data_IF_743571888396
#
_entry.id   IF_743571888396
#
_cell.length_a   1.000
_cell.length_b   1.000
_cell.length_c   1.000
_cell.angle_alpha   90.00
_cell.angle_beta   90.00
_cell.angle_gamma   90.00
#
_symmetry.space_group_name_H-M   'P 1'
#
loop_
_entity.id
_entity.type
_entity.pdbx_description
1 polymer ?
#
# COMPACT_ATOMS: atom_id res chain seq x y z
N UNK A 1 -21.32 15.93 -1.74
CA UNK A 1 -22.00 16.66 -2.62
C UNK A 1 -21.50 16.98 -4.07
N UNK A 2 -19.83 17.51 -4.01
CA UNK A 2 -19.66 17.92 -4.90
C UNK A 2 -19.33 16.40 -5.70
N UNK A 3 -18.65 15.33 -5.42
CA UNK A 3 -18.88 14.20 -6.41
C UNK A 3 -20.42 13.74 -6.89
N UNK A 4 -21.00 13.93 -6.14
CA UNK A 4 -22.57 13.82 -6.60
C UNK A 4 -23.22 14.36 -7.64
N UNK A 5 -22.44 15.73 -7.60
CA UNK A 5 -22.82 16.54 -8.56
C UNK A 5 -21.39 16.44 -9.90
N UNK A 6 -20.91 15.69 -9.98
CA UNK A 6 -20.04 15.17 -11.11
C UNK A 6 -18.67 15.79 -11.12
N UNK A 7 -18.34 16.24 -10.12
CA UNK A 7 -17.35 16.89 -9.91
C UNK A 7 -16.15 15.72 -9.59
N UNK A 8 -14.86 15.80 -9.43
CA UNK A 8 -14.00 14.43 -8.64
C UNK A 8 -12.99 15.33 -7.96
N UNK A 9 -13.54 15.47 -6.65
CA UNK A 9 -12.41 16.05 -5.00
C UNK A 9 -11.46 15.30 -5.28
N UNK A 10 -10.65 16.08 -4.75
CA UNK A 10 -9.38 15.66 -3.86
C UNK A 10 -9.40 15.76 -2.86
N UNK A 11 -9.50 15.13 -1.99
CA UNK A 11 -8.99 15.40 -0.92
C UNK A 11 -7.69 15.17 0.20
N UNK A 12 -6.87 16.15 0.42
CA UNK A 12 -5.47 16.27 1.22
C UNK A 12 -5.71 15.99 2.61
N UNK A 13 -5.02 15.16 3.15
CA UNK A 13 -5.18 14.90 4.62
C UNK A 13 -4.40 13.59 4.97
N UNK A 14 -3.44 14.21 6.43
CA UNK A 14 -2.70 13.57 6.85
C UNK A 14 -3.46 11.92 7.76
N UNK A 15 -2.25 10.69 7.45
CA UNK A 15 -3.18 9.17 7.74
C UNK A 15 -3.53 9.50 9.09
N UNK A 16 -3.01 10.13 10.02
CA UNK A 16 -3.55 9.70 11.37
C UNK A 16 -5.36 10.75 11.89
N UNK A 17 -5.33 11.59 10.66
CA UNK A 17 -6.61 12.19 10.97
C UNK A 17 -7.79 12.23 10.00
N UNK A 18 -6.97 11.45 8.94
CA UNK A 18 -8.36 10.43 7.96
C UNK A 18 -9.18 9.46 8.57
N UNK A 19 -8.87 8.97 10.08
CA UNK A 19 -9.24 8.16 10.65
C UNK A 19 -10.88 8.42 11.36
N UNK A 20 -11.04 9.89 11.62
CA UNK A 20 -11.70 10.72 11.58
C UNK A 20 -12.41 10.70 11.05
N UNK A 21 -12.80 10.75 9.64
CA UNK A 21 -13.39 10.67 8.70
C UNK A 21 -13.93 9.77 8.02
N UNK A 22 -13.73 8.10 8.77
CA UNK A 22 -13.99 7.03 8.42
C UNK A 22 -15.31 6.91 8.41
N UNK A 23 -15.95 7.20 8.73
CA UNK A 23 -17.58 7.08 8.58
C UNK A 23 -17.86 7.83 7.74
N UNK A 24 -17.38 8.58 7.47
CA UNK A 24 -18.12 9.65 6.34
C UNK A 24 -16.98 8.87 4.96
N UNK A 25 -16.18 8.51 4.69
CA UNK A 25 -15.37 7.84 3.76
C UNK A 25 -16.72 6.30 3.38
N UNK A 26 -17.29 5.78 4.35
CA UNK A 26 -17.57 4.34 4.15
C UNK A 26 -19.34 4.76 3.75
N UNK A 27 -19.69 5.58 4.20
CA UNK A 27 -21.19 5.95 4.13
C UNK A 27 -21.73 6.96 2.49
N UNK A 28 -20.29 8.00 2.90
CA UNK A 28 -21.12 9.39 2.04
C UNK A 28 -20.07 8.93 0.29
N UNK A 29 -19.10 8.68 0.63
CA UNK A 29 -17.89 8.07 -0.63
C UNK A 29 -17.98 6.46 -0.88
N UNK A 30 -18.02 5.59 -0.08
CA UNK A 30 -17.56 4.18 -0.69
C UNK A 30 -19.18 3.50 -0.65
N UNK A 31 -20.11 3.91 -0.02
CA UNK A 31 -21.35 3.29 -0.91
C UNK A 31 -21.97 3.12 -1.75
N UNK A 32 -21.92 4.76 -1.77
CA UNK A 32 -22.49 5.92 -3.02
C UNK A 32 -21.46 5.28 -4.39
N UNK A 33 -20.21 4.59 -4.30
CA UNK A 33 -19.03 4.76 -5.31
C UNK A 33 -18.74 5.89 -5.95
N UNK A 34 -18.64 7.24 -5.30
CA UNK A 34 -18.17 8.49 -6.04
C UNK A 34 -16.93 8.51 -6.20
N UNK A 35 -16.39 8.86 -7.12
CA UNK A 35 -15.42 9.11 -7.50
C UNK A 35 -14.43 10.33 -6.81
N UNK A 36 -14.24 9.77 -5.43
CA UNK A 36 -13.17 10.89 -5.04
C UNK A 36 -11.66 10.21 -4.58
N UNK A 37 -10.57 10.97 -4.31
CA UNK A 37 -9.05 11.06 -4.60
C UNK A 37 -9.05 11.37 -3.23
N UNK A 38 -8.18 10.27 -2.44
CA UNK A 38 -7.94 10.68 -0.84
C UNK A 38 -6.32 10.90 -1.40
N UNK A 39 -5.44 11.97 -1.22
CA UNK A 39 -3.99 12.31 -0.66
C UNK A 39 -3.56 12.16 0.63
N UNK A 40 -3.61 10.50 1.12
CA UNK A 40 -3.18 10.37 2.42
C UNK A 40 -1.97 10.72 2.75
N UNK A 41 -1.00 11.57 3.04
CA UNK A 41 -0.05 12.27 3.70
C UNK A 41 0.71 11.56 4.50
N UNK A 42 1.70 11.71 5.17
CA UNK A 42 2.46 10.98 6.55
C UNK A 42 1.89 9.47 6.52
N UNK A 43 1.75 8.56 6.04
CA UNK A 43 1.74 7.31 5.87
C UNK A 43 3.02 6.23 6.42
N UNK A 44 2.98 5.30 7.15
CA UNK A 44 3.63 4.89 8.09
C UNK A 44 4.30 5.31 8.92
N UNK A 45 5.20 5.33 9.37
CA UNK A 45 6.04 5.75 10.69
C UNK A 45 6.45 7.39 10.40
N UNK A 46 6.19 8.56 11.42
CA UNK A 46 6.00 9.72 11.29
C UNK A 46 7.45 10.24 12.35
N UNK A 47 7.94 9.46 13.10
CA UNK A 47 8.80 9.63 14.26
C UNK A 47 8.74 10.45 14.65
N UNK A 48 9.04 12.08 14.81
CA UNK A 48 9.56 13.50 15.66
C UNK A 48 7.70 13.34 16.18
N UNK A 49 7.03 13.48 15.41
CA UNK A 49 5.70 13.93 15.36
C UNK A 49 4.62 12.95 16.74
N UNK A 50 5.18 11.93 16.86
CA UNK A 50 4.85 11.05 17.74
C UNK A 50 3.69 10.26 17.72
N UNK A 51 3.49 9.58 18.81
CA UNK A 51 2.46 8.26 19.07
C UNK A 51 1.06 8.58 18.49
N UNK A 52 0.35 9.85 18.38
CA UNK A 52 -0.56 10.28 17.96
C UNK A 52 -0.84 10.82 16.63
N UNK A 53 0.31 11.01 15.94
CA UNK A 53 0.46 11.31 14.63
C UNK A 53 1.37 9.47 13.52
N UNK A 54 1.58 9.00 14.04
CA UNK A 54 1.83 7.52 13.32
C UNK A 54 0.75 7.45 12.41
N UNK A 55 0.97 6.96 10.93
CA UNK A 55 0.53 6.83 10.22
C UNK A 55 0.09 4.95 9.74
N UNK A 56 0.11 3.86 11.01
CA UNK A 56 0.55 2.94 10.88
C UNK A 56 -0.99 2.28 10.81
N UNK A 57 -1.94 2.87 10.46
CA UNK A 57 -3.38 2.25 10.35
C UNK A 57 -4.08 1.94 9.18
N UNK A 58 -3.53 3.27 8.43
CA UNK A 58 -4.74 3.27 6.83
C UNK A 58 -4.77 2.64 6.09
N UNK A 59 -3.85 1.63 5.66
CA UNK A 59 -4.01 0.24 4.78
C UNK A 59 -5.35 -0.79 5.76
N UNK A 60 -5.25 -0.64 6.95
CA UNK A 60 -6.42 -1.52 7.79
C UNK A 60 -7.50 -1.09 7.35
N UNK A 61 -7.63 0.07 8.09
CA UNK A 61 -9.36 0.67 8.16
C UNK A 61 -9.53 0.64 6.33
N UNK A 62 -8.82 1.39 5.46
CA UNK A 62 -9.48 1.75 4.02
C UNK A 62 -8.95 0.37 3.19
N UNK A 63 -8.74 -0.79 3.38
CA UNK A 63 -8.45 -2.10 3.11
C UNK A 63 -10.04 -2.73 3.13
N UNK A 64 -10.43 -2.61 4.21
CA UNK A 64 -11.83 -3.68 4.32
C UNK A 64 -12.75 -2.43 3.79
N UNK A 65 -12.81 -1.12 3.35
CA UNK A 65 -13.78 -0.73 2.43
C UNK A 65 -14.37 -1.16 1.50
N UNK A 66 -15.51 -1.28 0.92
CA UNK A 66 -15.86 -2.09 -0.60
C UNK A 66 -15.35 -0.76 -1.38
N UNK A 67 -15.28 -1.24 -2.93
CA UNK A 67 -15.19 -0.18 -4.07
C UNK A 67 -13.88 0.95 -3.67
N UNK A 68 -13.28 1.02 -2.46
CA UNK A 68 -12.22 1.52 -2.21
C UNK A 68 -10.79 1.30 -3.17
N UNK A 69 -10.37 1.38 -3.70
CA UNK A 69 -8.63 1.56 -4.27
C UNK A 69 -7.47 2.08 -3.39
N UNK A 70 -6.79 1.16 -2.73
CA UNK A 70 -5.82 1.76 -1.85
C UNK A 70 -4.00 1.54 -2.95
N UNK A 71 -3.61 3.00 -2.97
CA UNK A 71 -2.28 3.16 -3.63
C UNK A 71 -0.89 3.16 -2.44
N UNK A 72 -0.09 2.98 -2.57
CA UNK A 72 1.12 3.10 -2.19
C UNK A 72 2.39 3.33 -2.90
N UNK A 73 3.14 4.61 -3.51
CA UNK A 73 3.67 4.83 -4.40
C UNK A 73 4.86 4.99 -3.93
N UNK A 74 5.95 4.06 -4.16
CA UNK A 74 7.60 4.30 -4.02
C UNK A 74 8.16 5.21 -4.47
N UNK A 75 7.79 6.18 -5.02
CA UNK A 75 8.79 7.32 -5.10
C UNK A 75 7.69 8.47 -5.79
N UNK A 76 8.38 9.83 -6.24
CA UNK A 76 7.70 10.53 -7.10
C UNK A 76 7.05 10.42 -8.33
N UNK A 77 7.70 9.74 -8.92
CA UNK A 77 7.49 9.15 -10.48
C UNK A 77 6.25 8.35 -10.60
N UNK A 78 6.20 7.46 -9.36
CA UNK A 78 5.07 6.24 -9.17
C UNK A 78 3.59 7.18 -8.85
N UNK A 79 3.94 7.98 -7.75
CA UNK A 79 2.75 8.94 -6.86
C UNK A 79 2.21 9.85 -8.33
N UNK A 80 2.85 10.46 -9.43
CA UNK A 80 2.29 10.69 -10.62
C UNK A 80 1.60 10.08 -11.04
N UNK A 81 2.19 8.74 -11.70
CA UNK A 81 1.04 7.30 -12.35
C UNK A 81 -0.20 6.86 -11.52
N UNK A 82 0.18 6.91 -10.08
CA UNK A 82 -0.95 6.82 -9.19
C UNK A 82 -2.14 7.38 -9.27
N UNK A 83 -1.47 8.60 -9.22
CA UNK A 83 -2.51 10.32 -9.74
C UNK A 83 -3.15 9.95 -10.71
N UNK A 84 -2.40 9.88 -11.89
CA UNK A 84 -3.36 9.50 -13.16
C UNK A 84 -3.57 8.27 -13.43
N UNK A 85 -3.76 7.28 -12.78
CA UNK A 85 -4.57 5.52 -12.60
C UNK A 85 -5.81 6.41 -11.52
N UNK A 86 -5.68 6.99 -10.33
CA UNK A 86 -6.80 7.63 -9.70
C UNK A 86 -7.95 8.10 -10.50
N UNK A 87 -7.33 9.19 -11.18
CA UNK A 87 -8.21 9.77 -12.19
C UNK A 87 -8.95 8.99 -13.28
N UNK A 88 -8.26 7.74 -14.22
CA UNK A 88 -9.19 6.95 -14.68
C UNK A 88 -9.99 6.04 -13.74
N UNK A 89 -10.14 5.96 -12.56
CA UNK A 89 -11.00 5.56 -11.90
C UNK A 89 -12.62 6.17 -11.60
N UNK A 90 -13.53 5.13 -11.82
CA UNK A 90 -15.06 5.48 -11.65
C UNK A 90 -15.46 5.39 -10.00
N UNK A 91 -14.35 5.03 -9.23
CA UNK A 91 -14.58 4.48 -7.91
C UNK A 91 -13.35 5.52 -7.18
N UNK A 92 -13.91 5.39 -5.51
CA UNK A 92 -12.92 5.83 -4.64
C UNK A 92 -11.59 5.54 -4.60
N UNK A 93 -10.53 6.10 -4.74
CA UNK A 93 -9.08 6.02 -4.27
C UNK A 93 -8.48 7.04 -3.18
N UNK A 94 -7.75 5.66 -2.88
CA UNK A 94 -6.69 7.02 -1.62
C UNK A 94 -5.41 6.19 -2.22
N UNK A 95 -4.63 7.25 -2.03
CA UNK A 95 -3.04 7.49 -2.14
C UNK A 95 -2.17 7.50 -0.94
N UNK A 96 -1.79 6.82 -0.35
CA UNK A 96 -0.92 6.89 0.55
C UNK A 96 0.65 7.05 0.22
N UNK A 97 1.07 8.18 1.14
CA UNK A 97 2.69 8.35 1.02
C UNK A 97 3.38 8.84 2.37
N UNK A 98 4.48 8.84 2.17
CA UNK A 98 5.38 9.05 3.65
C UNK A 98 5.16 10.23 3.44
N UNK A 99 6.38 11.38 5.06
CA UNK A 99 6.33 12.61 5.18
C UNK A 99 7.70 12.54 4.33
N UNK A 100 8.26 13.82 3.65
CA UNK A 100 9.41 13.54 3.59
C UNK A 100 9.98 13.76 1.75
N UNK A 101 11.15 13.69 1.61
CA UNK A 101 11.95 13.36 0.40
C UNK A 101 11.85 11.63 0.00
N UNK A 102 11.92 10.91 -0.16
CA UNK A 102 11.65 9.56 -0.93
C UNK A 102 13.02 9.65 -2.46
N UNK A 103 13.61 8.40 -1.73
CA UNK A 103 14.73 8.42 -3.05
C UNK A 103 14.27 7.66 -4.25
N UNK A 104 14.61 8.55 -5.42
CA UNK A 104 14.01 8.32 -6.41
C UNK A 104 14.54 6.87 -6.99
N UNK A 105 13.68 5.87 -7.12
CA UNK A 105 14.01 4.30 -8.26
C UNK A 105 14.22 4.10 -9.29
N UNK A 106 15.34 4.06 -9.91
CA UNK A 106 15.50 3.77 -11.19
C UNK A 106 14.90 3.10 -12.53
N UNK A 107 13.65 2.25 -11.64
CA UNK A 107 13.00 1.42 -12.19
C UNK A 107 11.52 2.29 -12.16
N UNK A 108 10.95 2.19 -13.40
CA UNK A 108 9.50 2.73 -13.27
C UNK A 108 8.76 2.07 -14.72
N UNK A 109 7.63 1.41 -14.33
CA UNK A 109 6.19 1.24 -14.88
C UNK A 109 5.08 1.97 -14.45
N UNK A 110 4.49 2.47 -15.46
CA UNK A 110 2.98 3.27 -15.13
C UNK A 110 2.25 2.25 -14.42
N UNK A 111 1.00 2.83 -13.64
CA UNK A 111 0.09 1.86 -12.98
C UNK A 111 -0.56 1.54 -14.38
N UNK A 112 -1.67 0.47 -14.28
CA UNK A 112 -2.60 -0.09 -15.18
C UNK A 112 -3.04 -1.03 -14.71
N UNK A 113 -4.45 -1.68 -15.29
CA UNK A 113 -5.28 -2.75 -14.65
C UNK A 113 -4.43 -4.36 -15.16
N UNK A 114 -3.38 -4.20 -16.31
CA UNK A 114 -2.48 -5.14 -16.59
C UNK A 114 -1.53 -5.66 -15.69
N UNK A 115 -0.87 -4.23 -14.76
CA UNK A 115 0.59 -3.61 -14.19
C UNK A 115 0.46 -3.27 -12.89
N UNK A 116 -0.79 -3.91 -11.49
CA UNK A 116 -1.17 -3.70 -10.53
C UNK A 116 0.12 -3.66 -9.72
N UNK A 117 1.34 -4.22 -9.75
CA UNK A 117 2.34 -4.63 -9.27
C UNK A 117 3.18 -4.70 -10.57
N UNK A 118 4.39 -4.64 -9.61
CA UNK A 118 5.86 -4.42 -10.28
C UNK A 118 6.95 -4.92 -10.00
N UNK A 119 7.63 -5.60 -10.65
CA UNK A 119 8.84 -6.61 -10.41
C UNK A 119 10.39 -5.77 -10.43
N UNK A 120 10.92 -6.90 -9.77
CA UNK A 120 12.72 -5.97 -9.42
C UNK A 120 13.34 -7.63 -9.50
N UNK A 121 13.28 -7.46 -11.03
CA UNK A 121 13.84 -9.15 -11.59
C UNK A 121 12.90 -10.05 -11.72
N UNK A 122 13.53 -11.35 -12.17
CA UNK A 122 12.64 -12.78 -12.12
C UNK A 122 12.13 -13.03 -11.18
N UNK A 123 10.95 -13.86 -11.32
CA UNK A 123 10.28 -14.91 -10.24
C UNK A 123 11.30 -16.14 -9.65
N UNK A 124 11.57 -15.90 -8.71
CA UNK A 124 12.55 -16.92 -7.81
C UNK A 124 11.70 -17.84 -6.87
N UNK A 125 12.25 -18.49 -5.47
CA UNK A 125 11.74 -19.44 -4.89
C UNK A 125 11.45 -18.51 -3.89
N UNK A 126 12.49 -17.67 -3.26
CA UNK A 126 12.08 -16.57 -2.55
C UNK A 126 11.76 -14.92 -2.68
N UNK A 127 10.83 -14.81 -2.68
CA UNK A 127 9.78 -13.06 -3.01
C UNK A 127 9.64 -12.91 -1.49
N UNK A 128 10.27 -11.33 -1.55
CA UNK A 128 9.74 -10.47 -0.94
C UNK A 128 8.61 -9.25 -1.43
N UNK A 129 7.65 -9.09 -1.11
CA UNK A 129 6.80 -8.66 -1.65
C UNK A 129 6.74 -6.91 -0.59
N UNK A 130 6.91 -5.84 -1.11
CA UNK A 130 6.51 -4.61 -0.35
C UNK A 130 5.96 -3.42 -0.32
N UNK A 131 5.31 -2.75 0.26
CA UNK A 131 4.32 -1.86 0.25
C UNK A 131 5.22 -0.17 0.63
N UNK A 132 5.13 0.96 -0.29
CA UNK A 132 5.21 1.96 -0.14
C UNK A 132 7.06 2.14 0.02
N UNK A 133 7.95 2.81 0.02
CA UNK A 133 9.27 3.20 -0.16
C UNK A 133 10.04 2.94 0.14
N UNK A 134 9.97 2.89 1.99
CA UNK A 134 10.92 2.50 2.56
C UNK A 134 10.57 0.80 2.80
N UNK A 135 9.84 0.25 2.32
CA UNK A 135 9.88 -1.24 2.81
C UNK A 135 10.00 -2.05 1.36
N UNK A 136 10.59 -0.79 0.30
CA UNK A 136 10.71 -1.34 -1.07
C UNK A 136 11.94 -1.20 -1.12
N UNK A 137 12.50 0.03 -0.54
CA UNK A 137 14.36 0.20 -0.59
C UNK A 137 14.76 -1.06 0.28
N UNK A 138 14.28 -1.17 1.45
CA UNK A 138 15.22 -2.59 1.85
C UNK A 138 15.08 -3.77 1.59
N UNK A 139 13.70 -3.97 0.97
CA UNK A 139 13.94 -5.29 0.29
C UNK A 139 14.86 -5.23 -1.24
N UNK A 140 15.22 -4.18 -1.51
CA UNK A 140 16.20 -3.85 -2.53
C UNK A 140 17.36 -4.01 -2.28
N UNK A 141 18.14 -3.62 -1.65
CA UNK A 141 19.01 -3.78 -0.42
C UNK A 141 19.54 -5.16 -0.27
N UNK A 142 18.27 -5.90 0.02
CA UNK A 142 18.34 -7.33 0.53
C UNK A 142 19.03 -8.28 -0.69
N UNK A 143 17.87 -7.72 -1.83
CA UNK A 143 17.97 -8.25 -3.31
C UNK A 143 19.35 -8.19 -4.03
N UNK A 144 19.76 -6.98 -3.36
CA UNK A 144 21.54 -7.01 -3.89
C UNK A 144 22.51 -7.73 -3.78
N UNK A 145 22.54 -7.90 -1.89
CA UNK A 145 23.11 -8.70 -1.24
C UNK A 145 22.70 -10.10 -1.61
N UNK A 146 21.61 -10.38 -2.02
CA UNK A 146 21.07 -12.21 -2.37
C UNK A 146 20.09 -12.19 -3.41
N UNK A 147 21.04 -12.16 -4.84
CA UNK A 147 20.74 -12.02 -6.23
C UNK A 147 19.46 -12.98 -6.31
N UNK A 148 19.28 -13.95 -5.54
CA UNK A 148 18.66 -15.23 -5.76
C UNK A 148 17.41 -14.74 -5.42
N UNK A 149 17.07 -14.16 -4.69
CA UNK A 149 15.48 -12.85 -3.76
C UNK A 149 15.16 -12.63 -5.00
N UNK A 150 13.56 -12.37 -5.46
CA UNK A 150 12.91 -11.59 -5.89
C UNK A 150 12.20 -10.61 -4.91
N UNK A 151 11.71 -9.26 -5.41
CA UNK A 151 11.58 -8.33 -5.33
C UNK A 151 9.79 -7.59 -6.26
N UNK A 152 8.74 -7.59 -5.48
CA UNK A 152 7.75 -7.04 -6.02
C UNK A 152 7.11 -5.67 -4.95
N UNK A 153 6.95 -4.68 -6.06
CA UNK A 153 6.46 -3.46 -5.56
C UNK A 153 4.90 -3.85 -5.40
N UNK A 154 3.99 -4.18 -4.22
CA UNK A 154 2.96 -3.81 -3.96
C UNK A 154 2.13 -2.45 -4.15
N UNK A 155 2.47 -2.02 -5.31
CA UNK A 155 1.80 -0.62 -4.88
C UNK A 155 0.79 -0.43 -5.48
N UNK A 156 0.15 -1.06 -5.79
CA UNK A 156 -1.75 -0.94 -5.83
C UNK A 156 -2.01 -1.91 -4.65
N UNK A 157 -2.19 -1.50 -3.34
CA UNK A 157 -2.26 -2.53 -2.22
C UNK A 157 -3.76 -3.03 -1.89
N UNK A 158 -4.90 -2.57 -2.90
CA UNK A 158 -6.04 -2.75 -3.07
C UNK A 158 -6.51 -2.32 -4.19
N UNK A 159 -7.30 -3.49 -5.68
CA UNK A 159 -7.06 -4.47 -5.25
C UNK A 159 -6.33 -5.33 -4.91
N UNK A 160 -5.65 -6.73 -4.26
CA UNK A 160 -4.76 -7.65 -4.65
C UNK A 160 -4.40 -7.88 -6.39
N UNK A 161 -3.17 -7.80 -6.84
CA UNK A 161 -2.99 -8.52 -7.86
C UNK A 161 -2.99 -10.43 -7.73
N UNK A 162 -3.74 -10.85 -8.22
CA UNK A 162 -4.64 -11.84 -7.97
C UNK A 162 -3.55 -12.41 -9.02
N UNK A 163 -3.60 -12.54 -10.23
CA UNK A 163 -2.56 -12.92 -11.09
C UNK A 163 -1.16 -12.82 -10.83
N UNK A 164 -0.27 -12.73 -9.81
CA UNK A 164 0.60 -12.23 -9.40
C UNK A 164 0.84 -13.14 -8.16
N UNK A 165 -0.39 -13.48 -7.34
CA UNK A 165 -0.24 -13.75 -6.05
C UNK A 165 -0.85 -15.46 -6.19
N UNK A 166 -1.54 -15.56 -7.58
CA UNK A 166 -1.45 -17.24 -8.14
C UNK A 166 -0.32 -17.71 -8.66
N UNK A 167 0.57 -17.17 -9.04
CA UNK A 167 2.01 -17.35 -9.44
C UNK A 167 2.75 -17.88 -8.03
N UNK A 168 2.60 -17.50 -7.37
CA UNK A 168 3.87 -17.79 -6.02
C UNK A 168 3.59 -18.82 -5.60
N UNK A 169 2.51 -19.81 -5.92
CA UNK A 169 2.51 -21.24 -5.41
C UNK A 169 3.95 -21.86 -5.51
N UNK A 170 4.13 -22.70 -4.33
CA UNK A 170 5.43 -23.05 -4.20
C UNK A 170 6.54 -22.02 -3.88
N UNK A 171 6.04 -20.91 -3.27
CA UNK A 171 7.30 -19.99 -3.02
C UNK A 171 7.39 -20.19 -1.52
N UNK A 172 8.35 -18.89 -1.07
CA UNK A 172 8.58 -18.80 0.11
C UNK A 172 7.84 -17.23 0.32
N UNK A 173 7.57 -16.89 0.75
CA UNK A 173 6.74 -15.10 0.59
C UNK A 173 7.13 -14.44 1.71
N UNK A 174 7.93 -13.12 2.08
CA UNK A 174 7.53 -12.38 2.78
C UNK A 174 7.08 -11.16 2.51
N UNK A 175 6.32 -10.39 2.83
CA UNK A 175 5.25 -9.14 3.17
C UNK A 175 5.67 -7.90 4.27
N UNK A 176 6.42 -6.67 3.57
CA UNK A 176 7.41 -5.83 4.20
C UNK A 176 6.17 -4.81 3.97
N UNK A 177 5.85 -4.15 5.33
CA UNK A 177 4.77 -3.01 5.25
C UNK A 177 4.81 -1.66 6.29
N UNK A 178 4.90 -0.59 6.32
CA UNK A 178 4.33 0.00 7.29
C UNK A 178 3.01 0.32 7.43
N UNK A 179 2.85 -0.52 8.20
CA UNK A 179 1.46 -0.92 8.98
C UNK A 179 1.12 -1.59 10.41
N UNK A 180 0.15 -1.42 10.78
CA UNK A 180 -0.10 -2.67 11.54
C UNK A 180 -0.45 -3.99 11.32
N UNK A 181 0.43 -4.84 11.72
CA UNK A 181 0.22 -6.32 11.67
C UNK A 181 -1.23 -6.83 11.11
N UNK A 182 -1.74 -6.52 12.26
CA UNK A 182 -3.24 -6.78 12.36
C UNK A 182 -4.09 -6.35 10.88
N UNK A 183 -4.78 -6.55 9.99
CA UNK A 183 -5.61 -6.01 9.35
C UNK A 183 -5.02 -5.33 8.09
N UNK A 184 -3.55 -5.25 7.78
CA UNK A 184 -3.05 -4.85 6.84
C UNK A 184 -2.55 -5.36 5.29
N UNK A 185 -1.86 -4.85 4.59
CA UNK A 185 -1.54 -5.76 3.60
C UNK A 185 -1.25 -7.27 3.45
N UNK A 186 -0.06 -7.88 4.42
CA UNK A 186 0.34 -8.74 4.99
C UNK A 186 -1.14 -10.01 5.17
N UNK A 187 -2.12 -9.35 6.01
CA UNK A 187 -3.22 -10.39 6.35
C UNK A 187 -4.19 -10.09 5.07
N UNK A 188 -4.16 -9.12 4.65
CA UNK A 188 -5.09 -9.60 3.11
C UNK A 188 -4.12 -10.67 2.02
N UNK A 189 -3.04 -10.54 2.15
CA UNK A 189 -2.54 -11.79 1.26
C UNK A 189 -2.61 -12.94 1.80
N UNK A 190 -2.52 -13.45 3.21
CA UNK A 190 -2.65 -14.65 4.19
C UNK A 190 -4.24 -15.26 3.69
N UNK A 191 -4.99 -14.07 4.01
CA UNK A 191 -6.36 -14.38 3.81
C UNK A 191 -6.87 -14.77 1.71
N UNK A 192 -5.65 -14.04 0.96
CA UNK A 192 -6.11 -14.23 -0.43
C UNK A 192 -5.19 -16.13 -0.29
N UNK A 193 -4.64 -16.43 -0.22
CA UNK A 193 -3.35 -17.29 -0.24
C UNK A 193 -4.31 -18.76 0.35
N UNK A 194 -4.90 -17.84 1.75
CA UNK A 194 -5.80 -19.29 2.17
C UNK A 194 -6.90 -20.08 1.70
N UNK A 195 -7.33 -18.70 1.05
CA UNK A 195 -8.62 -18.67 0.09
C UNK A 195 -9.38 -19.92 -1.03
N UNK A 196 -7.92 -19.47 -1.41
CA UNK A 196 -7.42 -19.60 -3.08
C UNK A 196 -6.58 -21.18 -2.94
N UNK A 197 -6.23 -21.46 -2.15
CA UNK A 197 -5.40 -23.07 -1.95
C UNK A 197 -3.97 -22.39 -2.59
N UNK A 198 -3.22 -21.53 -2.24
CA UNK A 198 -2.22 -21.17 -2.75
C UNK A 198 -1.25 -22.13 -1.71
N UNK A 199 -0.35 -23.23 -2.19
CA UNK A 199 0.67 -23.72 -1.15
C UNK A 199 2.12 -22.81 -1.17
N UNK A 200 1.95 -22.19 -0.27
CA UNK A 200 3.39 -20.96 -0.13
C UNK A 200 3.87 -21.00 1.56
N UNK A 201 5.05 -20.94 1.40
CA UNK A 201 5.17 -20.24 3.18
C UNK A 201 5.40 -18.70 3.52
N UNK A 202 4.23 -18.42 4.11
CA UNK A 202 4.78 -17.10 3.86
C UNK A 202 4.74 -16.27 5.81
N UNK A 203 5.16 -14.96 5.36
CA UNK A 203 5.36 -14.46 7.04
C UNK A 203 5.62 -12.94 6.75
N UNK A 204 4.85 -12.46 7.45
CA UNK A 204 4.62 -10.91 7.14
C UNK A 204 5.72 -10.02 8.37
N UNK A 205 6.00 -8.80 7.76
CA UNK A 205 7.52 -8.09 8.66
C UNK A 205 5.73 -6.93 8.46
N UNK A 206 5.50 -6.10 9.34
CA UNK A 206 5.14 -5.23 10.01
C UNK A 206 4.83 -4.73 11.42
N UNK A 207 4.11 -3.22 11.70
CA UNK A 207 4.55 -2.97 12.89
C UNK A 207 3.92 -3.68 13.78
N UNK A 208 4.09 -4.28 14.95
CA UNK A 208 3.76 -5.17 16.03
C UNK A 208 2.19 -4.30 16.21
N UNK A 209 1.45 -4.86 17.46
CA UNK A 209 0.41 -4.66 18.00
C UNK A 209 0.55 -3.80 19.09
N UNK A 210 1.35 -2.89 18.56
CA UNK A 210 1.87 -1.75 19.86
C UNK A 210 1.71 -0.47 19.18
N UNK A 211 1.61 0.47 20.12
CA UNK A 211 1.80 2.00 19.52
C UNK A 211 3.01 2.41 19.57
N UNK A 212 3.87 2.97 17.94
CA UNK A 212 5.19 2.97 17.70
C UNK A 212 5.43 4.48 19.01
N UNK A 213 6.23 4.36 19.16
CA UNK A 213 6.75 5.44 20.43
C UNK A 213 7.60 6.94 19.45
N UNK A 214 7.91 7.92 19.96
CA UNK A 214 8.13 9.21 19.65
C UNK A 214 9.39 8.94 19.04
N UNK A 215 10.52 8.61 18.16
CA UNK A 215 12.07 8.99 18.12
C UNK A 215 12.03 9.12 16.36
N UNK A 216 13.35 8.87 16.06
CA UNK A 216 13.45 9.09 14.72
C UNK A 216 13.18 8.36 13.62
N UNK A 217 12.64 8.54 12.19
CA UNK A 217 12.22 7.31 11.32
C UNK A 217 12.97 6.05 11.37
N UNK A 218 14.44 6.43 11.47
CA UNK A 218 15.64 5.28 11.93
C UNK A 218 15.70 4.51 13.06
N UNK A 219 15.02 4.58 13.46
CA UNK A 219 15.03 4.14 14.98
C UNK A 219 13.96 2.87 14.67
#
# INVERSE_FOLDING_TARGET
GQAAGGLRPIVCVYSTFLQRAYDQIMQDVCIQNLPVIFMVDRAGAVGHDGVTHQGAFDLSYLGVLPNMTVIAPKDSSELKSAFKYAQSLNSPCAIRYPNGKNEEFTQFMPISDDHLWEFYGELNKNVIIAVGPRALKAAVMVKRNCPTVSVINARVVKPLDEKVLKALDGKNIITVEENSIIGGFGSAVDAFVLNNGINCRIKNIAFSDDYIPQGSVDE
#
